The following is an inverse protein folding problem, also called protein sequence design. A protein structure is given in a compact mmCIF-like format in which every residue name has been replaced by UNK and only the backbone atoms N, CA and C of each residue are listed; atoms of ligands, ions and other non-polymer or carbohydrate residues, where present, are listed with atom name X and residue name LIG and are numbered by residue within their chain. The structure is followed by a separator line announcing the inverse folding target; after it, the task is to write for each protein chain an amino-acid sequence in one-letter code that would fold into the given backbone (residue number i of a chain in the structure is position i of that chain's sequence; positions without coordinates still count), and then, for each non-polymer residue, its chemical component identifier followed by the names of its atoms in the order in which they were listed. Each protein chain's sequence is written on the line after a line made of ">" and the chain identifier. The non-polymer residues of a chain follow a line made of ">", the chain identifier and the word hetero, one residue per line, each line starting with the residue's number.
data_IF_874890615915
#
_entry.id   IF_874890615915
#
_cell.length_a   1.000
_cell.length_b   1.000
_cell.length_c   1.000
_cell.angle_alpha   90.00
_cell.angle_beta   90.00
_cell.angle_gamma   90.00
#
_symmetry.space_group_name_H-M   'P 1'
#
loop_
_entity.id
_entity.type
_entity.pdbx_description
1 polymer ?
#
# COMPACT_ATOMS: atom_id res chain seq x y z
N UNK A 1 -4.00 -2.81 11.18
CA UNK A 1 -3.19 -3.53 11.04
C UNK A 1 -1.57 -3.94 11.07
N UNK A 2 -0.77 -2.46 10.75
CA UNK A 2 0.58 -1.83 11.14
C UNK A 2 0.36 -1.63 12.75
N UNK A 3 -0.52 -1.44 13.45
CA UNK A 3 -0.06 -1.10 14.92
C UNK A 3 -0.51 -2.52 15.69
N UNK A 4 -0.85 -3.51 15.30
CA UNK A 4 -0.66 -5.27 15.78
C UNK A 4 0.41 -5.94 15.53
N UNK A 5 0.67 -5.95 14.16
CA UNK A 5 2.24 -6.35 14.00
C UNK A 5 3.22 -5.32 14.51
N UNK A 6 3.40 -3.90 15.11
CA UNK A 6 4.44 -3.53 15.48
C UNK A 6 3.93 -3.71 17.64
N UNK A 7 2.45 -4.15 17.98
CA UNK A 7 2.75 -4.97 19.31
C UNK A 7 3.03 -6.13 19.51
N UNK A 8 2.85 -7.15 18.66
CA UNK A 8 3.30 -8.26 18.22
C UNK A 8 4.98 -8.60 18.46
N UNK A 9 5.54 -7.45 17.44
CA UNK A 9 6.53 -7.62 17.66
C UNK A 9 7.64 -7.34 18.77
N UNK A 10 6.96 -5.89 19.38
CA UNK A 10 7.21 -5.54 21.02
C UNK A 10 6.99 -6.79 21.93
N UNK A 11 5.95 -7.14 21.94
CA UNK A 11 6.09 -8.86 22.56
C UNK A 11 6.82 -9.56 22.82
N UNK A 12 7.22 -9.93 21.19
CA UNK A 12 8.12 -10.78 20.73
C UNK A 12 10.26 -10.52 21.40
N UNK A 13 9.69 -9.41 20.65
CA UNK A 13 11.72 -9.01 21.71
C UNK A 13 11.20 -8.51 22.63
N UNK A 14 10.41 -8.54 23.66
CA UNK A 14 10.67 -8.43 25.10
C UNK A 14 11.03 -9.98 25.71
N UNK A 15 10.11 -10.88 25.52
CA UNK A 15 10.47 -12.39 25.43
C UNK A 15 11.36 -12.99 25.24
N UNK A 16 11.87 -12.36 23.88
CA UNK A 16 13.26 -12.73 23.48
C UNK A 16 14.36 -12.64 24.41
N UNK A 17 14.50 -11.48 24.78
CA UNK A 17 15.08 -10.64 25.87
C UNK A 17 15.22 -11.08 27.36
N UNK A 18 14.00 -12.43 27.41
CA UNK A 18 13.99 -12.90 28.84
C UNK A 18 13.20 -12.34 30.14
N UNK A 19 12.40 -11.04 29.31
CA UNK A 19 11.26 -10.70 30.37
C UNK A 19 10.43 -11.27 30.71
N UNK A 20 10.54 -11.40 31.98
CA UNK A 20 9.15 -12.39 32.91
C UNK A 20 7.87 -11.80 32.35
N UNK A 21 6.98 -12.49 32.02
CA UNK A 21 5.47 -12.37 31.31
C UNK A 21 4.79 -11.24 32.44
N UNK A 22 5.03 -11.10 33.84
CA UNK A 22 4.23 -9.72 34.39
C UNK A 22 4.88 -8.70 34.25
N UNK A 23 6.27 -8.52 34.10
CA UNK A 23 6.87 -6.90 33.47
C UNK A 23 6.49 -6.96 32.03
N UNK A 24 6.23 -7.65 31.30
CA UNK A 24 5.60 -7.50 29.86
C UNK A 24 4.37 -6.90 29.54
N UNK A 25 3.54 -7.62 30.90
CA UNK A 25 1.77 -6.97 31.08
C UNK A 25 1.86 -5.71 31.73
N UNK A 26 3.07 -5.49 32.48
CA UNK A 26 2.97 -3.94 33.12
C UNK A 26 3.70 -2.91 31.78
N UNK A 27 4.47 -3.26 31.21
CA UNK A 27 5.37 -2.72 29.88
C UNK A 27 4.48 -1.78 29.04
N UNK A 28 3.20 -3.37 28.66
CA UNK A 28 2.51 -2.69 27.55
C UNK A 28 1.09 -2.87 27.29
N UNK A 29 0.84 -2.44 29.10
CA UNK A 29 -0.56 -2.70 29.16
C UNK A 29 -1.76 -3.68 28.31
N UNK A 30 -1.07 -4.71 27.57
CA UNK A 30 -1.59 -5.59 27.42
C UNK A 30 -2.21 -7.19 28.39
N UNK A 31 -3.34 -7.93 28.14
CA UNK A 31 -3.63 -8.58 29.22
C UNK A 31 -2.73 -10.16 28.92
N UNK A 32 -2.86 -10.58 29.85
CA UNK A 32 -1.74 -11.74 30.27
C UNK A 32 -1.92 -12.90 29.16
N UNK A 33 -3.16 -13.09 29.06
CA UNK A 33 -3.43 -13.72 28.16
C UNK A 33 -3.15 -13.45 26.66
N UNK A 34 -3.27 -12.37 25.96
CA UNK A 34 -2.60 -11.88 24.90
C UNK A 34 -0.89 -12.39 25.44
N UNK A 35 -0.40 -11.69 26.12
CA UNK A 35 0.96 -11.74 25.94
C UNK A 35 1.60 -13.81 25.88
N UNK A 36 0.53 -14.32 26.61
CA UNK A 36 1.37 -15.91 26.52
C UNK A 36 1.06 -16.48 25.22
N UNK A 37 -0.23 -15.64 24.22
CA UNK A 37 -0.48 -16.54 22.87
C UNK A 37 0.21 -15.67 21.82
N UNK A 38 0.84 -14.62 22.20
CA UNK A 38 1.82 -14.13 21.28
C UNK A 38 3.64 -14.50 21.34
N UNK A 39 3.71 -14.80 22.24
CA UNK A 39 5.08 -15.79 23.02
C UNK A 39 5.12 -17.07 22.48
N UNK A 40 3.83 -18.20 22.75
CA UNK A 40 3.70 -19.24 21.93
C UNK A 40 3.37 -19.21 20.68
N UNK A 41 3.74 -18.16 19.42
CA UNK A 41 3.71 -18.20 18.34
C UNK A 41 1.95 -18.59 17.94
N UNK A 42 1.00 -18.37 18.82
CA UNK A 42 -0.13 -18.76 18.60
C UNK A 42 -0.44 -17.22 17.97
N UNK A 43 -0.51 -17.11 16.81
CA UNK A 43 -0.32 -15.85 15.39
C UNK A 43 -1.65 -15.77 16.08
N UNK A 44 -2.44 -14.66 16.10
CA UNK A 44 -3.37 -13.75 15.82
C UNK A 44 -3.45 -13.30 14.66
N UNK A 45 -2.68 -13.68 13.77
CA UNK A 45 -3.00 -13.43 12.46
C UNK A 45 -3.73 -14.97 12.72
N UNK A 46 -4.76 -15.36 12.41
CA UNK A 46 -4.90 -15.14 11.11
C UNK A 46 -6.79 -14.83 11.44
N UNK A 47 -7.63 -13.57 10.80
CA UNK A 47 -8.53 -13.93 10.04
C UNK A 47 -8.75 -15.36 9.38
N UNK A 48 -9.00 -16.65 9.98
CA UNK A 48 -9.09 -17.49 9.27
C UNK A 48 -9.26 -17.64 8.20
N UNK A 49 -8.15 -16.68 6.80
CA UNK A 49 -8.82 -17.09 5.54
C UNK A 49 -8.66 -18.67 5.88
N UNK A 50 -10.02 -18.85 5.70
CA UNK A 50 -10.65 -20.39 5.90
C UNK A 50 -10.10 -20.82 4.44
N UNK A 51 -9.27 -21.65 4.48
CA UNK A 51 -8.54 -22.39 3.31
C UNK A 51 -9.66 -22.53 2.56
N UNK A 52 -9.95 -21.45 1.76
CA UNK A 52 -10.94 -21.64 0.93
C UNK A 52 -10.93 -22.92 -0.27
N UNK A 53 -11.73 -23.10 -0.57
CA UNK A 53 -11.88 -24.67 -1.40
C UNK A 53 -11.92 -23.83 -2.57
N UNK A 54 -12.22 -22.29 -2.81
CA UNK A 54 -11.87 -21.23 -3.24
C UNK A 54 -10.28 -20.95 -4.15
N UNK A 55 -9.33 -21.31 -3.29
CA UNK A 55 -7.78 -20.93 -3.33
C UNK A 55 -7.44 -21.38 -4.07
N UNK A 56 -7.42 -22.77 -4.76
CA UNK A 56 -6.91 -23.63 -5.63
C UNK A 56 -7.60 -23.38 -7.17
N UNK A 57 -8.62 -22.48 -6.82
CA UNK A 57 -9.42 -22.43 -7.86
C UNK A 57 -9.29 -21.08 -8.46
N UNK A 58 -8.38 -20.19 -7.30
CA UNK A 58 -7.99 -19.04 -7.70
C UNK A 58 -7.70 -18.53 -9.13
N UNK A 59 -6.61 -19.01 -9.64
CA UNK A 59 -5.82 -18.83 -10.83
C UNK A 59 -6.57 -18.87 -11.96
N UNK A 60 -7.72 -19.74 -12.23
CA UNK A 60 -8.47 -19.98 -13.06
C UNK A 60 -9.73 -19.12 -13.12
N UNK A 61 -10.45 -18.75 -11.98
CA UNK A 61 -11.08 -17.68 -11.81
C UNK A 61 -10.39 -16.01 -12.26
N UNK A 62 -9.35 -15.95 -12.00
CA UNK A 62 -8.74 -14.77 -12.85
C UNK A 62 -8.58 -15.03 -14.35
N UNK A 63 -8.00 -16.09 -14.40
CA UNK A 63 -7.96 -16.44 -16.15
C UNK A 63 -9.68 -15.57 -16.94
N UNK A 64 -11.02 -16.48 -16.27
CA UNK A 64 -11.86 -16.21 -16.38
C UNK A 64 -12.71 -14.54 -16.97
N UNK A 65 -12.48 -13.71 -15.05
CA UNK A 65 -12.82 -12.87 -15.04
C UNK A 65 -11.78 -12.03 -16.11
N UNK A 66 -10.56 -11.79 -16.66
CA UNK A 66 -9.33 -11.30 -17.87
C UNK A 66 -10.13 -11.24 -18.49
N UNK A 67 -10.42 -13.06 -19.17
CA UNK A 67 -11.66 -13.29 -20.14
C UNK A 67 -13.00 -12.41 -20.48
N UNK A 68 -13.29 -11.68 -19.51
CA UNK A 68 -15.02 -11.04 -19.61
C UNK A 68 -15.98 -11.30 -18.53
N UNK A 69 -16.05 -12.97 -18.00
CA UNK A 69 -16.43 -13.45 -17.67
C UNK A 69 -17.12 -12.93 -15.99
N UNK A 70 -18.37 -11.91 -16.25
CA UNK A 70 -18.30 -11.15 -14.93
C UNK A 70 -19.45 -11.83 -14.31
N UNK A 71 -20.38 -12.65 -14.67
CA UNK A 71 -21.29 -13.70 -13.78
C UNK A 71 -21.05 -14.43 -12.84
N UNK A 72 -21.20 -14.56 -11.51
CA UNK A 72 -20.60 -15.38 -10.06
C UNK A 72 -21.35 -16.53 -10.69
N UNK A 73 -22.87 -16.58 -11.50
CA UNK A 73 -23.52 -17.84 -11.78
C UNK A 73 -22.91 -18.40 -12.32
N UNK A 74 -22.46 -18.14 -13.47
CA UNK A 74 -21.87 -18.52 -15.20
C UNK A 74 -20.53 -19.02 -14.10
N UNK A 75 -19.67 -18.44 -13.74
CA UNK A 75 -18.63 -18.65 -13.07
C UNK A 75 -18.61 -20.16 -12.14
N UNK A 76 -19.70 -20.11 -11.15
CA UNK A 76 -19.49 -21.50 -10.31
C UNK A 76 -20.17 -22.23 -10.99
N UNK A 77 -21.33 -22.19 -12.22
CA UNK A 77 -21.20 -23.56 -12.92
C UNK A 77 -20.27 -24.17 -13.36
N UNK A 78 -19.55 -23.13 -14.12
CA UNK A 78 -18.22 -23.87 -14.89
C UNK A 78 -16.61 -24.15 -13.82
N UNK A 79 -16.97 -23.68 -12.75
CA UNK A 79 -16.12 -24.26 -11.23
C UNK A 79 -16.58 -25.62 -10.88
N UNK A 80 -17.55 -26.02 -10.80
CA UNK A 80 -18.69 -27.60 -10.66
C UNK A 80 -18.10 -28.46 -11.33
N UNK A 81 -18.30 -27.91 -12.59
CA UNK A 81 -17.52 -29.29 -13.69
C UNK A 81 -16.40 -29.37 -13.37
N UNK A 82 -15.31 -28.40 -13.25
CA UNK A 82 -13.96 -28.68 -12.68
C UNK A 82 -13.75 -29.19 -11.48
N UNK A 83 -14.77 -29.73 -10.74
CA UNK A 83 -14.87 -30.40 -9.39
C UNK A 83 -14.89 -29.45 -8.19
N UNK A 84 -15.12 -28.26 -8.11
CA UNK A 84 -15.58 -27.25 -7.30
C UNK A 84 -16.66 -27.80 -6.09
N UNK A 85 -16.38 -28.04 -4.72
CA UNK A 85 -17.36 -28.63 -4.19
C UNK A 85 -18.34 -27.47 -3.21
N UNK A 86 -17.73 -26.19 -3.22
CA UNK A 86 -18.08 -25.07 -2.59
C UNK A 86 -19.61 -24.56 -2.95
N UNK A 87 -19.86 -23.77 -2.56
CA UNK A 87 -21.25 -22.85 -2.62
C UNK A 87 -20.96 -21.95 -3.53
N UNK A 88 -22.32 -21.22 -4.28
CA UNK A 88 -22.09 -20.35 -5.13
C UNK A 88 -21.84 -18.69 -4.82
N UNK A 89 -22.48 -18.91 -3.39
CA UNK A 89 -22.43 -17.87 -2.53
C UNK A 89 -20.73 -17.03 -2.45
N UNK A 90 -19.95 -18.34 -2.03
CA UNK A 90 -18.41 -17.72 -2.27
C UNK A 90 -17.90 -17.42 -3.25
N UNK A 91 -18.35 -17.75 -4.68
CA UNK A 91 -17.96 -16.98 -5.81
C UNK A 91 -18.76 -16.26 -6.22
N UNK A 92 -19.99 -15.66 -5.46
CA UNK A 92 -20.76 -14.54 -5.46
C UNK A 92 -19.99 -13.48 -4.88
N UNK A 93 -19.61 -13.75 -3.35
CA UNK A 93 -18.79 -13.06 -2.61
C UNK A 93 -17.86 -12.32 -3.21
N UNK A 94 -16.45 -13.41 -3.88
CA UNK A 94 -15.52 -13.33 -4.84
C UNK A 94 -15.54 -11.94 -6.28
N UNK A 95 -16.49 -12.45 -6.64
CA UNK A 95 -17.15 -11.71 -7.91
C UNK A 95 -17.49 -10.39 -7.55
N UNK A 96 -18.12 -10.14 -6.53
CA UNK A 96 -18.73 -8.32 -5.92
C UNK A 96 -17.04 -8.01 -5.17
N UNK A 97 -15.82 -8.61 -4.38
CA UNK A 97 -14.85 -8.28 -3.76
C UNK A 97 -14.10 -7.56 -5.11
N UNK A 98 -14.13 -7.95 -6.15
CA UNK A 98 -13.19 -7.97 -7.75
C UNK A 98 -13.99 -6.84 -8.23
N UNK A 99 -15.31 -6.67 -8.24
CA UNK A 99 -16.01 -5.45 -8.55
C UNK A 99 -15.61 -4.51 -8.14
N UNK A 100 -15.51 -4.33 -6.75
CA UNK A 100 -15.50 -3.40 -5.72
C UNK A 100 -13.65 -2.75 -5.99
N UNK A 101 -13.10 -3.92 -6.07
CA UNK A 101 -11.77 -3.91 -6.37
C UNK A 101 -11.51 -2.73 -7.45
N UNK A 102 -11.94 -3.05 -8.23
CA UNK A 102 -11.88 -2.73 -9.92
C UNK A 102 -12.72 -1.17 -9.70
N UNK A 103 -13.89 -1.07 -9.63
CA UNK A 103 -14.15 0.35 -8.89
C UNK A 103 -13.47 1.28 -8.38
N UNK A 104 -12.77 0.83 -7.47
CA UNK A 104 -11.78 1.50 -6.29
C UNK A 104 -10.86 1.91 -7.02
N UNK A 105 -10.46 1.02 -7.93
CA UNK A 105 -9.10 1.41 -8.55
C UNK A 105 -9.09 2.49 -9.91
N UNK A 106 -10.51 2.02 -10.48
CA UNK A 106 -11.17 3.49 -11.63
C UNK A 106 -11.55 4.94 -10.59
N UNK A 107 -12.02 4.96 -9.47
CA UNK A 107 -12.17 5.81 -8.92
C UNK A 107 -10.29 6.22 -8.27
N UNK A 108 -9.70 5.45 -7.86
CA UNK A 108 -8.46 6.16 -8.02
C UNK A 108 -7.61 6.59 -9.24
N UNK A 109 -7.92 5.87 -10.32
CA UNK A 109 -7.59 6.55 -11.43
C UNK A 109 -7.64 7.50 -11.64
N UNK A 110 -9.55 8.05 -11.50
CA UNK A 110 -9.92 9.46 -11.23
C UNK A 110 -9.36 10.17 -9.89
N UNK A 111 -8.61 10.05 -9.33
CA UNK A 111 -8.10 10.65 -8.00
C UNK A 111 -6.68 10.91 -8.74
N UNK A 112 -5.90 10.57 -10.10
CA UNK A 112 -4.66 11.21 -10.53
C UNK A 112 -4.93 12.77 -10.35
N UNK A 113 -3.94 13.49 -9.55
CA UNK A 113 -3.45 14.34 -9.40
C UNK A 113 -3.21 15.21 -10.81
N UNK A 114 -3.93 16.39 -10.52
CA UNK A 114 -3.76 17.34 -11.94
C UNK A 114 -2.30 17.57 -12.45
N UNK A 115 -2.10 17.59 -13.44
CA UNK A 115 -0.27 18.62 -13.30
C UNK A 115 -0.14 19.69 -12.77
N UNK A 116 -0.96 20.65 -12.93
CA UNK A 116 -1.03 21.53 -11.73
C UNK A 116 -0.99 21.32 -10.21
N UNK A 117 -1.45 20.25 -9.59
CA UNK A 117 -1.73 19.41 -8.07
C UNK A 117 0.42 19.06 -8.25
N UNK A 118 0.68 18.13 -9.28
CA UNK A 118 1.62 17.55 -9.46
C UNK A 118 2.80 18.46 -9.47
N UNK A 119 3.08 19.99 -10.06
CA UNK A 119 3.62 20.81 -10.62
C UNK A 119 3.96 21.89 -8.64
N UNK A 120 2.95 21.94 -8.08
CA UNK A 120 2.84 22.72 -7.09
C UNK A 120 3.55 21.85 -6.17
N UNK A 121 3.25 20.33 -5.96
CA UNK A 121 3.92 18.97 -4.70
C UNK A 121 5.38 18.94 -4.95
N UNK A 122 5.78 19.01 -6.27
CA UNK A 122 7.36 18.94 -7.02
C UNK A 122 8.31 20.45 -6.36
N UNK A 123 7.55 21.50 -6.43
CA UNK A 123 7.87 22.58 -6.66
C UNK A 123 8.27 23.44 -4.97
N UNK A 124 6.88 23.59 -4.68
CA UNK A 124 6.32 25.02 -3.49
C UNK A 124 6.07 24.03 -2.22
N UNK A 125 5.24 23.34 -2.62
CA UNK A 125 4.84 22.37 -1.64
C UNK A 125 5.66 21.65 -0.35
N UNK A 126 6.74 21.03 -0.59
CA UNK A 126 7.84 20.27 -0.11
C UNK A 126 8.21 20.16 1.65
N UNK A 127 7.60 21.69 2.16
CA UNK A 127 8.21 22.02 3.57
C UNK A 127 6.41 21.80 4.22
N UNK A 128 5.62 21.45 3.58
CA UNK A 128 4.38 20.97 4.53
C UNK A 128 3.54 19.62 3.68
N UNK A 129 4.36 18.63 3.21
CA UNK A 129 3.65 17.73 2.54
C UNK A 129 2.81 16.96 3.71
N UNK A 130 1.38 16.43 3.31
CA UNK A 130 1.06 16.13 3.58
C UNK A 130 1.13 14.13 3.69
N UNK A 131 1.08 13.16 4.32
CA UNK A 131 1.37 11.73 4.69
C UNK A 131 1.21 11.22 3.25
N UNK A 132 -0.22 11.60 2.42
CA UNK A 132 -0.50 11.26 1.41
C UNK A 132 -0.25 11.92 0.31
N UNK A 133 0.36 13.21 0.45
CA UNK A 133 1.22 13.78 -0.80
C UNK A 133 2.37 13.83 -0.62
N UNK A 134 2.75 12.93 0.39
CA UNK A 134 4.24 12.55 0.39
C UNK A 134 4.49 11.38 -0.61
N UNK A 135 3.36 10.20 -0.22
CA UNK A 135 3.30 8.77 -1.06
C UNK A 135 3.06 8.84 -2.39
N UNK A 136 2.28 10.12 -3.09
CA UNK A 136 2.27 10.60 -4.06
C UNK A 136 3.33 11.30 -4.78
N UNK A 137 3.66 12.18 -4.24
CA UNK A 137 5.69 12.44 -4.66
C UNK A 137 6.31 11.69 -5.02
N UNK A 138 6.57 10.56 -3.84
CA UNK A 138 7.26 8.99 -3.96
C UNK A 138 7.03 8.77 -5.25
N UNK A 139 5.85 8.08 -5.83
CA UNK A 139 5.39 6.98 -6.94
C UNK A 139 5.49 8.53 -7.83
N UNK A 140 5.62 9.86 -8.25
CA UNK A 140 5.83 10.84 -9.47
C UNK A 140 7.33 10.21 -9.33
N UNK A 141 8.26 10.58 -8.31
CA UNK A 141 9.70 10.29 -8.62
C UNK A 141 10.40 9.02 -8.82
N UNK A 142 9.44 8.21 -8.53
CA UNK A 142 9.91 7.04 -9.17
C UNK A 142 9.64 6.89 -10.30
N UNK A 143 8.40 7.23 -11.06
CA UNK A 143 8.20 6.58 -12.12
C UNK A 143 8.36 7.63 -13.82
N UNK A 144 8.74 8.98 -12.46
CA UNK A 144 9.09 10.08 -14.19
C UNK A 144 10.22 10.87 -13.34
N UNK A 145 11.89 10.38 -13.42
CA UNK A 145 12.66 10.37 -13.18
C UNK A 145 13.27 12.24 -13.84
N UNK A 146 12.88 12.66 -15.25
CA UNK A 146 12.48 13.66 -15.73
C UNK A 146 12.22 14.79 -14.64
N UNK A 147 10.83 14.48 -14.10
CA UNK A 147 10.42 15.35 -13.05
C UNK A 147 11.43 15.98 -11.58
N UNK A 148 12.14 14.80 -11.42
CA UNK A 148 13.04 15.01 -10.30
C UNK A 148 14.28 16.28 -10.90
N UNK A 149 14.91 16.02 -12.14
CA UNK A 149 16.02 16.66 -12.83
C UNK A 149 15.71 18.22 -12.54
N UNK A 150 14.07 18.18 -13.34
CA UNK A 150 13.19 19.61 -13.69
C UNK A 150 13.17 20.14 -12.23
N UNK A 151 13.09 19.84 -11.06
CA UNK A 151 13.26 20.05 -9.93
C UNK A 151 14.76 20.70 -9.15
N UNK A 152 15.16 19.85 -9.75
CA UNK A 152 16.83 20.12 -9.07
C UNK A 152 16.85 21.77 -9.91
N UNK A 153 16.96 21.69 -10.75
CA UNK A 153 17.36 22.62 -11.69
C UNK A 153 16.30 24.03 -11.13
N UNK A 154 15.37 23.94 -10.63
CA UNK A 154 14.54 24.93 -10.21
C UNK A 154 14.98 25.02 -8.70
N UNK A 155 15.32 24.23 -7.89
CA UNK A 155 15.79 24.71 -6.66
C UNK A 155 17.01 25.50 -6.55
N UNK A 156 17.93 24.82 -7.29
CA UNK A 156 19.13 25.37 -7.93
C UNK A 156 18.94 27.31 -7.98
N UNK A 157 17.98 27.26 -8.88
CA UNK A 157 17.88 28.57 -9.59
C UNK A 157 17.51 29.31 -8.35
N UNK A 158 16.23 28.94 -7.38
CA UNK A 158 16.24 29.70 -6.24
C UNK A 158 17.21 29.57 -4.96
N UNK A 159 18.22 28.79 -5.21
CA UNK A 159 19.18 29.40 -4.18
C UNK A 159 19.91 30.38 -4.67
N UNK A 160 19.74 30.32 -6.37
CA UNK A 160 21.02 31.69 -6.98
C UNK A 160 20.28 33.17 -6.13
N UNK A 161 19.00 32.50 -6.66
CA UNK A 161 18.01 34.47 -6.42
C UNK A 161 18.47 34.37 -4.57
N UNK A 162 18.21 33.53 -4.11
CA UNK A 162 18.01 34.05 -1.95
C UNK A 162 19.72 34.45 -1.97
N UNK A 163 20.72 34.21 -2.88
CA UNK A 163 22.12 34.36 -2.17
C UNK A 163 22.60 35.44 -3.44
N UNK A 164 21.57 36.31 -4.30
CA UNK A 164 21.28 36.89 -5.45
C UNK A 164 23.61 36.72 -5.88
N UNK A 165 23.34 35.85 -5.82
CA UNK A 165 24.88 35.11 -7.29
C UNK A 165 24.65 35.49 -8.49
N UNK A 166 24.33 36.42 -9.07
CA UNK A 166 23.91 37.49 -10.28
C UNK A 166 24.91 36.89 -11.71
N UNK A 167 26.13 36.57 -11.05
CA UNK A 167 27.32 35.99 -11.38
C UNK A 167 27.17 34.45 -11.86
N UNK A 168 26.43 33.63 -10.72
CA UNK A 168 25.95 32.28 -11.58
C UNK A 168 25.29 31.70 -12.57
N UNK A 169 24.30 33.06 -12.63
CA UNK A 169 23.33 32.92 -13.84
C UNK A 169 23.61 32.26 -15.02
N UNK A 170 24.09 33.48 -15.63
CA UNK A 170 24.70 33.02 -17.36
C UNK A 170 25.16 31.20 -16.87
N UNK A 171 26.01 30.90 -16.04
CA UNK A 171 26.58 29.27 -16.09
C UNK A 171 25.68 28.72 -16.16
N UNK A 172 24.45 28.95 -15.45
CA UNK A 172 23.22 27.74 -14.92
C UNK A 172 22.31 27.72 -16.42
N UNK A 173 22.12 28.45 -16.76
CA UNK A 173 21.34 28.95 -18.47
C UNK A 173 22.09 28.30 -19.12
N UNK A 174 23.20 28.09 -19.74
CA UNK A 174 23.72 27.69 -20.28
C UNK A 174 24.06 25.53 -19.99
N UNK A 175 23.99 25.53 -18.68
CA UNK A 175 23.98 23.89 -18.38
C UNK A 175 22.37 22.89 -18.50
N UNK A 176 21.81 23.95 -18.34
CA UNK A 176 20.36 23.43 -18.38
C UNK A 176 19.71 23.79 -19.42
N UNK A 177 19.86 24.15 -20.15
CA UNK A 177 19.64 24.54 -21.92
C UNK A 177 19.48 23.38 -22.58
#
# INVERSE_FOLDING_TARGET
>A
YLRREETNATILGLSKGGTPIKQIVRQTGHSRKLIRQVIRGERHDIFRTRQNSLDQHLPWLDDQWTAGCRNGAELWRRLRVRGFRGSLRVVGEWTTRRRRSEKADIENLHRIPSARTIVRLMTVGRDTLSKAETITVAAVEAGVPTLVEAREIVAEFHGMIRRRAAAELSSWIERVR
#
